data_IF_558803309101
#
_entry.id   IF_558803309101
#
_cell.length_a   1.000
_cell.length_b   1.000
_cell.length_c   1.000
_cell.angle_alpha   90.00
_cell.angle_beta   90.00
_cell.angle_gamma   90.00
#
_symmetry.space_group_name_H-M   'P 1'
#
loop_
_entity.id
_entity.type
_entity.pdbx_description
1 polymer ?
#
# COMPACT_ATOMS: atom_id res chain seq x y z
N UNK A 1 -17.93 -41.29 10.79
CA UNK A 1 -17.22 -41.68 12.37
C UNK A 1 -15.84 -40.74 12.16
N UNK A 2 -15.68 -40.28 13.48
CA UNK A 2 -14.73 -39.24 13.11
C UNK A 2 -13.00 -39.89 13.78
N UNK A 3 -12.11 -39.56 13.43
CA UNK A 3 -10.40 -39.48 14.06
C UNK A 3 -10.06 -38.51 13.88
N UNK A 4 -9.95 -37.62 14.49
CA UNK A 4 -9.15 -36.84 15.68
C UNK A 4 -7.55 -35.82 14.68
N UNK A 5 -7.58 -34.62 14.83
CA UNK A 5 -6.58 -34.18 15.38
C UNK A 5 -5.46 -33.98 14.50
N UNK A 6 -4.23 -33.27 14.42
CA UNK A 6 -2.80 -32.84 14.42
C UNK A 6 -2.95 -31.14 13.82
N UNK A 7 -2.55 -30.53 14.88
CA UNK A 7 -1.84 -29.28 15.26
C UNK A 7 -0.42 -28.95 14.60
N UNK A 8 -0.15 -28.14 13.44
CA UNK A 8 1.45 -28.13 13.12
C UNK A 8 1.70 -26.84 13.73
N UNK A 9 2.79 -26.81 14.45
CA UNK A 9 3.30 -25.57 15.28
C UNK A 9 4.09 -24.84 14.38
N UNK A 10 4.34 -23.65 14.72
CA UNK A 10 5.30 -22.35 14.34
C UNK A 10 6.29 -22.74 15.40
N UNK A 11 7.61 -22.31 14.26
CA UNK A 11 9.08 -22.50 14.64
C UNK A 11 9.24 -20.60 14.55
N UNK A 12 9.55 -20.46 15.50
CA UNK A 12 10.01 -19.08 15.54
C UNK A 12 11.51 -19.43 16.12
N UNK A 13 12.45 -18.79 15.24
CA UNK A 13 13.95 -18.66 15.51
C UNK A 13 14.44 -17.60 16.02
N UNK A 14 14.11 -17.52 17.54
CA UNK A 14 14.68 -16.13 18.08
C UNK A 14 16.72 -16.30 18.35
N UNK A 15 17.84 -15.51 17.79
CA UNK A 15 18.55 -15.55 18.81
C UNK A 15 19.32 -14.33 18.90
N UNK A 16 19.25 -14.26 20.03
CA UNK A 16 19.80 -13.45 21.33
C UNK A 16 21.24 -13.79 21.63
N UNK A 17 22.21 -13.04 20.96
CA UNK A 17 23.38 -12.62 21.94
C UNK A 17 24.31 -11.59 22.11
N UNK A 18 23.70 -11.47 23.17
CA UNK A 18 24.42 -9.99 24.25
C UNK A 18 25.98 -10.09 24.59
N UNK A 19 26.87 -9.22 24.42
CA UNK A 19 28.05 -9.19 24.93
C UNK A 19 28.40 -8.11 25.42
N UNK A 20 28.19 -7.34 26.72
CA UNK A 20 28.44 -6.03 27.30
C UNK A 20 30.03 -5.71 27.37
N UNK A 21 30.55 -4.19 27.07
CA UNK A 21 31.38 -3.40 27.32
C UNK A 21 31.41 -2.63 27.34
N UNK A 22 31.46 -1.22 29.19
CA UNK A 22 31.42 0.41 28.78
C UNK A 22 32.10 0.70 28.27
N UNK A 23 32.22 1.60 27.57
CA UNK A 23 32.59 3.18 28.27
C UNK A 23 32.53 4.40 27.23
N UNK A 24 32.42 5.68 28.28
CA UNK A 24 32.22 6.93 27.88
C UNK A 24 31.25 7.68 27.18
N UNK A 25 30.97 8.73 27.50
CA UNK A 25 30.45 9.79 26.54
C UNK A 25 31.04 10.48 25.72
N UNK A 26 30.16 11.38 24.61
CA UNK A 26 30.90 12.40 24.04
C UNK A 26 29.65 12.64 22.90
N UNK A 27 28.75 13.78 23.43
CA UNK A 27 28.23 14.15 22.58
C UNK A 27 28.02 13.94 21.13
N UNK A 28 26.89 13.18 20.32
CA UNK A 28 26.56 13.42 19.16
C UNK A 28 24.89 13.58 18.70
N UNK A 29 24.11 14.52 18.45
CA UNK A 29 22.94 14.88 18.07
C UNK A 29 23.04 14.14 16.76
N UNK A 30 22.93 12.54 16.81
CA UNK A 30 22.64 12.06 15.46
C UNK A 30 20.67 11.93 15.29
N UNK A 31 20.34 12.54 14.59
CA UNK A 31 18.94 12.19 14.01
C UNK A 31 19.23 10.62 13.69
N UNK A 32 19.06 9.29 13.89
CA UNK A 32 19.20 8.41 13.80
C UNK A 32 17.58 7.90 13.02
N UNK A 33 17.51 8.57 11.71
CA UNK A 33 16.58 7.99 10.95
C UNK A 33 16.37 6.42 11.19
N UNK A 34 15.47 6.53 11.76
CA UNK A 34 14.90 4.82 12.52
C UNK A 34 14.00 4.20 10.93
N UNK A 35 14.78 3.17 10.36
CA UNK A 35 13.98 2.39 8.98
C UNK A 35 13.68 0.80 9.49
N UNK A 36 12.15 0.79 8.75
CA UNK A 36 11.71 -0.60 9.33
C UNK A 36 11.36 -1.12 7.63
N UNK A 37 11.37 -2.52 7.59
CA UNK A 37 11.49 -2.89 5.79
C UNK A 37 10.25 -4.04 6.15
N UNK A 38 9.12 -4.12 5.78
CA UNK A 38 8.40 -5.31 5.48
C UNK A 38 7.74 -5.75 3.97
N UNK A 39 7.88 -7.06 3.88
CA UNK A 39 7.39 -7.92 2.70
C UNK A 39 6.14 -8.57 3.41
N UNK A 40 5.12 -8.38 2.55
CA UNK A 40 3.72 -9.06 2.70
C UNK A 40 2.93 -9.17 1.22
N UNK A 41 2.36 -10.51 1.41
CA UNK A 41 1.21 -11.30 0.61
C UNK A 41 -0.21 -10.60 0.68
N UNK A 42 -1.05 -10.28 -0.37
CA UNK A 42 -2.36 -10.03 -0.01
C UNK A 42 -2.86 -10.96 0.79
N UNK A 43 -3.83 -10.38 1.24
CA UNK A 43 -4.55 -10.73 2.92
C UNK A 43 -6.09 -11.08 2.20
N UNK A 44 -6.30 -10.29 1.14
CA UNK A 44 -7.91 -10.61 0.31
C UNK A 44 -8.09 -9.73 -0.88
N UNK A 45 -8.54 -10.46 -1.91
CA UNK A 45 -9.30 -9.53 -2.76
C UNK A 45 -10.54 -10.36 -2.93
N UNK A 46 -11.01 -8.90 -2.88
CA UNK A 46 -12.86 -9.40 -2.83
C UNK A 46 -13.28 -9.00 -4.15
N UNK A 47 -14.51 -9.70 -5.11
CA UNK A 47 -15.09 -9.30 -6.28
C UNK A 47 -16.20 -8.62 -5.85
N UNK A 48 -16.49 -7.87 -6.53
CA UNK A 48 -17.73 -6.60 -6.22
C UNK A 48 -18.80 -7.77 -7.06
N UNK A 49 -19.66 -8.09 -5.98
CA UNK A 49 -20.64 -9.25 -6.64
C UNK A 49 -21.28 -8.06 -7.40
N UNK A 50 -21.89 -8.70 -8.87
CA UNK A 50 -23.18 -7.49 -9.67
C UNK A 50 -24.69 -7.39 -8.99
N UNK A 51 -24.95 -5.87 -9.23
CA UNK A 51 -26.02 -5.60 -9.15
C UNK A 51 -27.57 -5.60 -8.03
N UNK A 52 -26.96 -4.10 -7.63
CA UNK A 52 -28.88 -3.69 -7.65
C UNK A 52 -27.79 -1.96 -7.98
N UNK A 53 -28.99 -0.94 -9.05
CA UNK A 53 -28.84 0.17 -9.28
C UNK A 53 -29.12 0.46 -7.56
N UNK A 54 -28.04 1.22 -6.65
CA UNK A 54 -28.78 2.20 -5.70
C UNK A 54 -27.51 3.16 -6.29
N UNK A 55 -28.43 4.35 -6.28
CA UNK A 55 -28.02 5.60 -6.30
C UNK A 55 -26.69 5.36 -6.27
N UNK A 56 -25.89 6.02 -6.86
CA UNK A 56 -24.47 6.86 -7.09
C UNK A 56 -24.70 8.02 -6.58
N UNK A 57 -24.57 7.66 -5.15
CA UNK A 57 -24.12 9.06 -4.06
C UNK A 57 -22.34 9.58 -4.41
N UNK A 58 -22.19 10.59 -5.03
CA UNK A 58 -20.96 10.55 -5.48
C UNK A 58 -19.99 10.54 -4.29
N UNK A 59 -19.45 9.89 -4.14
CA UNK A 59 -18.26 9.96 -2.78
C UNK A 59 -17.72 11.31 -3.06
N UNK A 60 -17.49 12.06 -3.66
CA UNK A 60 -17.40 13.88 -4.08
C UNK A 60 -17.81 14.62 -2.77
N UNK A 61 -19.06 14.34 -2.64
CA UNK A 61 -19.81 14.76 -1.66
C UNK A 61 -19.62 15.09 -0.29
N UNK A 62 -19.52 13.86 0.61
CA UNK A 62 -19.08 13.62 1.77
C UNK A 62 -17.78 13.89 2.21
N UNK A 63 -16.81 14.26 1.82
CA UNK A 63 -15.57 14.70 2.41
C UNK A 63 -15.15 15.75 2.15
N UNK A 64 -16.59 16.81 2.79
CA UNK A 64 -16.40 18.25 3.05
C UNK A 64 -16.72 17.89 4.73
N UNK A 65 -15.90 18.45 5.76
CA UNK A 65 -16.11 18.60 7.47
C UNK A 65 -15.42 17.73 8.09
N UNK A 66 -14.33 17.23 8.30
CA UNK A 66 -13.36 17.31 9.22
C UNK A 66 -12.07 17.12 9.44
N UNK A 67 -11.32 17.69 8.42
CA UNK A 67 -10.17 18.56 8.41
C UNK A 67 -10.20 19.64 8.86
N UNK A 68 -10.37 19.49 10.04
CA UNK A 68 -9.88 20.95 10.72
C UNK A 68 -8.79 21.10 10.39
N UNK A 69 -8.31 22.36 10.29
CA UNK A 69 -6.46 22.44 9.67
C UNK A 69 -5.42 22.17 10.59
N UNK A 70 -5.73 20.53 11.06
CA UNK A 70 -4.43 20.22 11.79
C UNK A 70 -3.94 19.35 10.72
N UNK A 71 -2.86 19.56 10.66
CA UNK A 71 -1.53 19.11 9.53
C UNK A 71 -1.60 17.99 9.72
N UNK A 72 -1.94 16.94 8.94
CA UNK A 72 -1.73 15.60 8.46
C UNK A 72 -0.59 15.11 9.24
N UNK A 73 -0.67 13.68 9.62
CA UNK A 73 0.24 12.96 10.68
C UNK A 73 1.49 12.87 10.26
N UNK A 74 2.07 14.07 9.62
CA UNK A 74 3.36 13.42 9.37
C UNK A 74 3.78 12.51 8.24
N UNK A 75 2.76 12.12 7.57
CA UNK A 75 2.60 10.96 6.63
C UNK A 75 2.74 11.65 5.26
N UNK A 76 3.72 10.81 4.64
CA UNK A 76 4.26 11.39 3.14
C UNK A 76 4.99 10.03 2.75
N UNK A 77 4.60 9.81 1.00
CA UNK A 77 5.06 8.68 0.27
C UNK A 77 6.69 9.70 0.21
N UNK A 78 7.44 8.95 0.13
CA UNK A 78 8.93 9.13 -0.87
C UNK A 78 9.19 8.88 -1.88
N UNK A 79 8.79 8.01 -2.07
CA UNK A 79 8.78 6.76 -3.72
C UNK A 79 7.96 5.67 -3.59
N UNK A 80 7.70 5.86 -4.78
CA UNK A 80 7.21 4.25 -5.36
C UNK A 80 7.77 3.23 -6.23
N UNK A 81 7.93 2.31 -6.48
CA UNK A 81 8.30 1.41 -7.68
C UNK A 81 7.46 0.31 -8.04
N UNK A 82 7.41 0.14 -8.76
CA UNK A 82 6.50 -1.35 -9.55
C UNK A 82 7.64 -2.61 -10.46
N UNK A 83 7.24 -3.41 -9.68
CA UNK A 83 8.15 -4.41 -10.68
C UNK A 83 7.59 -6.11 -10.90
N UNK A 84 7.98 -6.43 -12.20
CA UNK A 84 7.69 -7.72 -12.35
C UNK A 84 8.31 -9.01 -11.61
N UNK A 85 7.42 -9.55 -9.87
CA UNK A 85 7.77 -9.91 -9.15
C UNK A 85 8.91 -11.40 -9.71
N UNK A 86 8.49 -11.70 -11.50
CA UNK A 86 9.39 -13.53 -11.41
C UNK A 86 11.11 -12.64 -11.76
N UNK A 87 10.82 -11.79 -12.61
CA UNK A 87 12.17 -11.46 -13.20
C UNK A 87 12.90 -10.17 -12.23
N UNK A 88 12.23 -9.67 -11.52
CA UNK A 88 12.69 -8.74 -10.55
C UNK A 88 12.84 -6.85 -11.37
N UNK A 89 12.53 -7.13 -12.46
CA UNK A 89 12.89 -5.75 -13.88
C UNK A 89 11.92 -4.78 -12.75
N UNK A 90 12.44 -3.37 -12.87
CA UNK A 90 11.71 -2.24 -12.57
C UNK A 90 10.60 -1.78 -13.91
N UNK A 91 9.55 -1.82 -13.67
CA UNK A 91 8.55 -1.58 -14.78
C UNK A 91 8.36 -0.01 -14.62
N UNK A 92 7.89 0.47 -13.36
CA UNK A 92 7.76 1.78 -13.05
C UNK A 92 8.46 2.32 -11.89
N UNK A 93 8.59 3.80 -11.99
CA UNK A 93 9.17 4.02 -10.28
C UNK A 93 8.57 5.94 -10.49
N UNK A 94 8.24 6.35 -9.31
CA UNK A 94 8.05 7.56 -9.01
C UNK A 94 8.70 8.12 -7.79
N UNK A 95 9.04 9.12 -7.50
CA UNK A 95 9.53 10.12 -6.69
C UNK A 95 8.51 10.94 -5.90
N UNK A 96 7.41 11.39 -6.42
CA UNK A 96 6.08 12.49 -5.60
C UNK A 96 5.14 11.52 -4.88
N UNK A 97 5.35 12.76 -4.21
CA UNK A 97 4.30 11.90 -3.01
C UNK A 97 2.68 11.81 -3.48
N UNK A 98 2.67 10.26 -4.20
CA UNK A 98 1.46 10.04 -4.32
C UNK A 98 0.24 9.68 -2.58
N UNK A 99 0.72 10.17 -1.97
CA UNK A 99 -0.12 10.10 -0.47
C UNK A 99 -0.70 11.64 -0.40
N UNK A 100 -0.73 12.26 -1.09
CA UNK A 100 -1.10 13.99 -1.41
C UNK A 100 -2.63 13.67 -2.06
N UNK A 101 -3.41 14.11 -0.62
CA UNK A 101 -5.28 14.15 -1.22
C UNK A 101 -5.15 15.11 -2.20
N UNK A 102 -5.02 16.67 -1.78
CA UNK A 102 -5.03 17.68 -2.77
C UNK A 102 -5.57 17.42 -4.18
N UNK A 103 -4.97 16.25 -5.09
CA UNK A 103 -5.02 16.02 -6.39
C UNK A 103 -5.30 14.87 -6.56
N UNK A 104 -5.52 14.69 -7.86
CA UNK A 104 -5.17 13.25 -8.41
C UNK A 104 -4.01 12.92 -9.51
N UNK A 105 -2.99 12.12 -8.94
CA UNK A 105 -2.25 12.04 -9.67
C UNK A 105 -2.18 11.23 -11.10
N UNK A 106 -1.14 11.18 -11.91
CA UNK A 106 -0.65 10.59 -13.19
C UNK A 106 0.29 9.37 -13.10
N UNK A 107 0.34 8.07 -13.44
CA UNK A 107 0.93 7.29 -13.59
C UNK A 107 0.44 7.02 -14.95
N UNK A 108 1.96 7.07 -15.55
CA UNK A 108 2.22 6.43 -17.09
C UNK A 108 3.17 5.39 -16.72
N UNK A 109 2.29 4.36 -16.69
CA UNK A 109 2.89 2.65 -16.32
C UNK A 109 2.99 1.82 -17.87
N UNK A 110 4.07 0.86 -18.07
CA UNK A 110 4.33 0.40 -19.17
C UNK A 110 3.13 -0.83 -19.48
N UNK A 111 2.89 -0.83 -20.65
CA UNK A 111 1.76 -2.18 -21.24
C UNK A 111 2.12 -3.61 -20.73
N UNK A 112 3.73 -3.49 -20.90
CA UNK A 112 4.05 -4.66 -20.70
C UNK A 112 3.59 -5.32 -19.08
N UNK A 113 3.54 -4.40 -17.81
CA UNK A 113 3.10 -4.39 -17.03
C UNK A 113 1.66 -5.57 -16.58
N UNK A 114 0.84 -5.41 -17.60
CA UNK A 114 -0.59 -6.71 -17.75
C UNK A 114 0.24 -7.59 -18.24
N UNK A 115 0.90 -8.33 -18.44
CA UNK A 115 1.81 -9.76 -18.75
C UNK A 115 2.37 -10.33 -17.98
N UNK A 116 2.61 -9.90 -16.81
CA UNK A 116 2.98 -9.78 -14.82
C UNK A 116 2.04 -10.89 -14.34
N UNK A 117 2.36 -12.11 -14.48
CA UNK A 117 1.81 -12.91 -13.42
C UNK A 117 1.14 -12.59 -12.31
N UNK A 118 2.48 -11.74 -11.62
CA UNK A 118 2.54 -11.15 -10.45
C UNK A 118 3.42 -9.48 -10.13
N UNK A 119 3.01 -8.53 -9.58
CA UNK A 119 3.68 -7.18 -9.22
C UNK A 119 3.98 -7.12 -8.32
N UNK A 120 5.31 -6.96 -7.86
CA UNK A 120 6.15 -6.39 -6.61
C UNK A 120 5.77 -5.01 -6.47
N UNK A 121 4.91 -4.47 -5.85
CA UNK A 121 4.96 -3.15 -5.16
C UNK A 121 5.72 -2.41 -4.52
N UNK A 122 6.68 -2.22 -4.00
CA UNK A 122 7.34 -1.41 -2.91
C UNK A 122 7.28 0.01 -3.06
N UNK A 123 6.84 0.75 -1.74
CA UNK A 123 6.94 2.15 -1.25
C UNK A 123 7.61 2.76 -0.06
N UNK A 124 8.11 3.70 -0.11
CA UNK A 124 9.18 4.22 1.02
C UNK A 124 7.71 5.25 1.43
N UNK A 125 8.02 5.29 2.67
CA UNK A 125 7.36 6.99 3.37
C UNK A 125 7.85 7.22 4.28
N UNK A 126 7.47 8.00 4.84
CA UNK A 126 7.53 8.73 6.28
C UNK A 126 6.92 9.23 6.75
N UNK A 127 6.97 8.87 8.48
CA UNK A 127 5.82 9.63 9.22
C UNK A 127 6.54 9.99 10.36
N UNK A 128 6.49 11.55 10.71
CA UNK A 128 6.60 12.07 11.77
C UNK A 128 5.79 11.66 13.04
N UNK A 129 4.66 11.19 13.26
CA UNK A 129 3.73 10.69 14.38
C UNK A 129 3.81 9.11 14.64
N UNK A 130 3.44 8.17 15.95
CA UNK A 130 3.54 6.93 15.63
C UNK A 130 2.16 6.81 15.27
N UNK A 131 2.23 5.52 14.46
CA UNK A 131 1.01 4.69 13.96
C UNK A 131 0.89 3.23 14.81
N UNK A 132 -0.01 2.87 15.27
CA UNK A 132 -0.36 2.08 16.40
C UNK A 132 -0.42 0.63 14.89
N UNK A 133 -1.24 0.90 13.85
CA UNK A 133 -1.95 0.01 13.06
C UNK A 133 -1.86 0.54 12.10
N UNK A 134 -0.70 0.66 11.02
CA UNK A 134 -0.77 1.07 10.08
C UNK A 134 -1.65 0.18 8.87
N UNK A 135 -2.40 0.42 8.31
CA UNK A 135 -2.92 -0.54 7.21
C UNK A 135 -3.20 0.49 6.06
N UNK A 136 -3.45 -0.12 4.38
CA UNK A 136 -3.97 0.40 3.71
C UNK A 136 -4.99 -0.76 3.01
N UNK A 137 -6.26 0.54 2.43
CA UNK A 137 -7.71 -0.55 1.83
C UNK A 137 -7.04 0.43 0.14
N UNK A 138 -7.45 -0.20 -0.67
CA UNK A 138 -7.05 -0.07 -2.30
C UNK A 138 -8.37 -0.50 -2.67
N UNK A 139 -8.47 0.31 -3.35
CA UNK A 139 -9.41 0.34 -4.23
C UNK A 139 -9.27 0.36 -5.79
N UNK A 140 -9.69 -0.57 -6.79
CA UNK A 140 -9.48 -0.28 -8.14
C UNK A 140 -11.06 0.18 -8.74
N UNK A 141 -11.00 1.63 -9.50
CA UNK A 141 -12.15 1.81 -10.83
C UNK A 141 -11.73 2.07 -11.78
N UNK A 142 -12.65 1.24 -12.69
CA UNK A 142 -12.74 1.31 -13.74
C UNK A 142 -14.02 1.70 -14.37
N UNK A 143 -14.58 2.85 -15.00
CA UNK A 143 -14.77 3.99 -15.37
C UNK A 143 -16.21 4.17 -14.39
N UNK A 144 -15.09 4.64 -13.03
CA UNK A 144 -16.35 4.95 -11.89
C UNK A 144 -16.57 3.97 -11.38
N UNK A 145 -16.50 2.34 -11.35
CA UNK A 145 -17.57 1.34 -10.72
C UNK A 145 -15.89 0.75 -10.46
N UNK A 146 -15.97 0.08 -9.23
CA UNK A 146 -15.10 -0.09 -8.12
C UNK A 146 -15.03 -1.57 -8.69
N UNK A 147 -13.89 -2.82 -9.33
CA UNK A 147 -14.05 -3.94 -9.89
C UNK A 147 -12.91 -4.28 -8.84
N UNK A 148 -12.39 -4.03 -8.48
CA UNK A 148 -11.32 -5.15 -7.06
C UNK A 148 -11.14 -3.98 -5.84
N UNK A 149 -10.89 -4.98 -4.85
CA UNK A 149 -10.34 -4.07 -3.26
C UNK A 149 -9.30 -5.12 -2.69
N UNK A 150 -8.67 -4.57 -2.08
CA UNK A 150 -7.80 -4.88 -1.19
C UNK A 150 -7.29 -4.41 -0.18
N UNK A 151 -6.72 -5.23 0.71
CA UNK A 151 -6.36 -4.83 2.14
C UNK A 151 -5.09 -5.18 2.62
N UNK A 152 -4.27 -4.29 2.74
CA UNK A 152 -2.95 -4.58 3.34
C UNK A 152 -2.78 -4.22 4.80
N UNK A 153 -1.55 -4.59 5.68
CA UNK A 153 -1.35 -4.49 6.65
C UNK A 153 0.09 -4.70 7.20
N UNK A 154 0.49 -3.36 7.55
CA UNK A 154 1.51 -2.85 7.87
C UNK A 154 1.81 -3.19 9.14
N UNK A 155 1.06 -2.76 9.88
CA UNK A 155 1.43 -2.57 11.63
C UNK A 155 2.15 -1.37 11.93
N UNK A 156 3.12 -1.73 13.07
CA UNK A 156 3.33 -0.37 14.13
C UNK A 156 4.38 0.05 13.21
N UNK A 157 4.37 1.65 12.89
CA UNK A 157 5.05 2.71 12.44
C UNK A 157 5.82 3.16 13.53
N UNK A 158 6.82 3.46 14.14
CA UNK A 158 7.65 4.30 14.61
C UNK A 158 7.90 5.80 14.52
N UNK A 159 7.67 7.01 15.31
CA UNK A 159 7.22 8.07 15.22
C UNK A 159 8.76 8.22 14.59
N UNK A 160 8.75 9.35 13.37
CA UNK A 160 9.92 10.25 12.35
C UNK A 160 10.71 9.04 12.06
N UNK A 161 10.36 8.16 11.64
CA UNK A 161 10.94 7.14 10.83
C UNK A 161 10.47 6.68 9.36
N UNK A 162 11.23 6.34 8.64
CA UNK A 162 11.73 6.28 6.76
C UNK A 162 11.21 4.92 6.69
N UNK A 163 10.35 4.47 6.48
CA UNK A 163 9.94 2.79 6.02
C UNK A 163 10.14 2.69 4.91
N UNK A 164 10.49 1.20 4.67
CA UNK A 164 9.98 0.78 2.98
C UNK A 164 9.15 -0.73 3.03
N UNK A 165 8.36 -0.70 2.27
CA UNK A 165 6.84 -1.75 2.45
C UNK A 165 6.87 -2.07 1.08
N UNK A 166 7.37 -3.75 1.11
CA UNK A 166 7.11 -4.34 -0.28
C UNK A 166 5.95 -5.34 0.17
N UNK A 167 4.04 -5.04 -1.17
CA UNK A 167 3.44 -6.06 -1.54
C UNK A 167 3.54 -6.46 -2.73
N UNK A 168 3.17 -7.78 -3.03
CA UNK A 168 2.78 -8.73 -3.69
C UNK A 168 1.44 -8.03 -3.87
N UNK A 169 1.52 -8.59 -5.97
CA UNK A 169 0.07 -7.94 -6.51
C UNK A 169 -0.33 -8.92 -7.60
N UNK A 170 -1.30 -9.77 -6.97
CA UNK A 170 -1.48 -11.17 -8.29
C UNK A 170 -2.13 -10.50 -9.50
N UNK A 171 -1.83 -11.00 -10.48
CA UNK A 171 -2.67 -10.51 -11.92
C UNK A 171 -3.84 -11.44 -11.44
N UNK A 172 -5.03 -10.35 -12.74
CA UNK A 172 -6.13 -11.73 -12.98
C UNK A 172 -5.45 -12.71 -13.64
N UNK A 173 -6.37 -13.85 -13.73
CA UNK A 173 -5.62 -15.01 -14.54
C UNK A 173 -5.85 -14.81 -16.19
N UNK A 174 -5.16 -15.18 -16.85
CA UNK A 174 -4.58 -14.62 -18.48
C UNK A 174 -5.99 -15.63 -18.95
N UNK A 175 -6.25 -14.31 -19.53
CA UNK A 175 -7.87 -14.22 -20.67
C UNK A 175 -9.12 -13.54 -19.95
N UNK A 176 -8.69 -12.75 -18.79
CA UNK A 176 -9.89 -12.08 -17.76
C UNK A 176 -8.79 -10.55 -17.73
N UNK A 177 -7.56 -10.76 -18.40
CA UNK A 177 -7.37 -9.03 -18.09
C UNK A 177 -7.38 -8.46 -19.36
N UNK A 178 -8.14 -7.28 -19.16
CA UNK A 178 -8.64 -6.60 -20.11
C UNK A 178 -7.73 -5.96 -20.82
N UNK A 179 -7.64 -4.95 -21.99
CA UNK A 179 -6.79 -4.73 -22.98
C UNK A 179 -6.35 -3.29 -22.59
N UNK A 180 -5.29 -3.21 -22.58
CA UNK A 180 -4.54 -1.34 -22.07
C UNK A 180 -5.29 -0.52 -22.78
N UNK A 181 -6.17 -0.42 -24.56
CA UNK A 181 -6.71 0.13 -24.83
C UNK A 181 -7.80 0.28 -24.10
N UNK A 182 -8.22 -0.26 -23.22
CA UNK A 182 -9.70 0.15 -22.40
C UNK A 182 -9.06 0.47 -21.13
N UNK A 183 -8.22 0.25 -20.63
CA UNK A 183 -7.64 0.31 -19.32
C UNK A 183 -7.27 1.96 -19.05
N UNK A 184 -6.69 2.66 -20.18
CA UNK A 184 -5.74 3.54 -20.49
C UNK A 184 -6.44 4.98 -20.23
N UNK A 185 -6.34 5.54 -18.78
CA UNK A 185 -6.95 6.97 -18.87
C UNK A 185 -8.44 6.27 -17.89
N UNK A 186 -8.51 5.37 -18.08
CA UNK A 186 -10.11 5.29 -17.08
C UNK A 186 -9.97 4.03 -15.98
N UNK A 187 -9.05 3.83 -15.58
CA UNK A 187 -8.14 3.15 -14.61
C UNK A 187 -7.83 4.06 -13.42
N UNK A 188 -8.50 4.17 -12.09
CA UNK A 188 -8.82 5.16 -11.14
C UNK A 188 -8.11 4.03 -9.83
N UNK A 189 -6.93 3.94 -9.56
CA UNK A 189 -6.31 3.64 -7.72
C UNK A 189 -6.85 4.25 -6.65
N UNK A 190 -7.99 3.84 -6.09
CA UNK A 190 -8.06 4.55 -4.83
C UNK A 190 -7.48 4.21 -3.45
N UNK A 191 -6.27 4.90 -2.49
CA UNK A 191 -5.94 4.54 -1.48
C UNK A 191 -6.26 5.29 -0.21
N UNK A 192 -6.63 4.16 0.81
CA UNK A 192 -6.93 4.75 1.98
C UNK A 192 -5.68 4.05 2.93
N UNK A 193 -4.94 5.54 3.54
CA UNK A 193 -4.32 5.08 4.95
C UNK A 193 -4.90 5.09 6.35
N UNK A 194 -4.81 4.09 6.59
CA UNK A 194 -5.45 4.02 7.91
C UNK A 194 -4.60 4.13 9.30
N UNK A 195 -4.76 4.10 10.84
CA UNK A 195 -4.23 4.20 11.73
C UNK A 195 -5.54 3.12 12.68
N UNK A 196 -5.56 2.05 12.47
CA UNK A 196 -6.57 1.41 13.18
C UNK A 196 -7.88 1.90 12.38
N UNK A 197 -8.82 2.36 12.72
CA UNK A 197 -9.78 2.83 12.39
C UNK A 197 -9.69 4.57 11.98
N UNK A 198 -8.64 5.11 12.47
CA UNK A 198 -8.19 6.36 12.12
C UNK A 198 -8.03 6.91 10.34
N UNK A 199 -8.56 7.56 9.64
CA UNK A 199 -8.33 7.47 8.04
C UNK A 199 -6.87 8.44 8.83
N UNK A 200 -5.68 8.75 7.92
CA UNK A 200 -4.48 8.97 7.96
C UNK A 200 -4.68 10.12 6.97
N UNK A 201 -4.76 9.36 5.47
CA UNK A 201 -4.38 10.20 4.60
C UNK A 201 -5.19 9.12 3.00
N UNK A 202 -5.66 10.14 1.88
CA UNK A 202 -6.37 9.23 1.34
C UNK A 202 -5.45 9.54 -0.45
N UNK A 203 -5.31 8.74 -1.30
CA UNK A 203 -4.56 9.04 -2.23
C UNK A 203 -5.58 8.31 -3.21
N UNK A 204 -5.72 9.55 -4.86
CA UNK A 204 -6.32 9.13 -6.25
C UNK A 204 -5.25 8.99 -7.30
N UNK A 205 -4.87 8.00 -8.14
CA UNK A 205 -3.66 7.75 -9.25
C UNK A 205 -4.50 7.02 -10.09
N UNK A 206 -4.94 7.95 -11.68
CA UNK A 206 -5.24 7.80 -12.20
C UNK A 206 -4.01 7.06 -13.33
N UNK A 207 -4.30 6.08 -14.23
CA UNK A 207 -3.49 4.90 -14.42
C UNK A 207 -3.79 5.46 -16.34
N UNK A 208 -2.25 5.30 -16.76
CA UNK A 208 -2.13 5.72 -18.40
C UNK A 208 -1.34 4.48 -18.51
N UNK A 209 -2.05 3.20 -19.52
CA UNK A 209 -1.07 2.37 -20.18
C UNK A 209 -0.54 2.80 -21.35
N UNK A 210 0.94 2.86 -21.50
CA UNK A 210 1.51 3.17 -22.86
C UNK A 210 2.81 2.30 -23.34
#
# INVERSE_FOLDING_TARGET
MAAKSVKVAEISKTTNKEQKQKSTEITKQRSSNTQQKKQQQIRSKQPIAGSSESSCESFSDNIKNNFDGKEGIGFKLNWMNLRDAESGKILWQSTEDLANPNFEHKAKIPKNILKCKSVSREINFTSERKIEKFRLEQRVFLNNRAIEEWYFDFGFVIPQSTNTWQTLIEAAPEGQMLPASLLSGNIVIETSFFDDDFLVSTSRVRLYYE
#
